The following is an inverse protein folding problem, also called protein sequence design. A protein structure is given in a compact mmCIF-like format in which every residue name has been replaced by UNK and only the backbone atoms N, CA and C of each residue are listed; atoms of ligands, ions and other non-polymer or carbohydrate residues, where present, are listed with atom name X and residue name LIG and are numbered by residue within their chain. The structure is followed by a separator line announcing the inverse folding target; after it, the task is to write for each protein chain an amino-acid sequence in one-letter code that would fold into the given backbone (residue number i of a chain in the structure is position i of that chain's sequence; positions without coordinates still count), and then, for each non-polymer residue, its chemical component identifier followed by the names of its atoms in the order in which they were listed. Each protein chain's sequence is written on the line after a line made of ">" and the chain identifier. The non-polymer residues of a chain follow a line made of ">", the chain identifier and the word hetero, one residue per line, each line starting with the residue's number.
data_IF_589268907656
#
_entry.id   IF_589268907656
#
_cell.length_a   1.000
_cell.length_b   1.000
_cell.length_c   1.000
_cell.angle_alpha   90.00
_cell.angle_beta   90.00
_cell.angle_gamma   90.00
#
_symmetry.space_group_name_H-M   'P 1'
#
loop_
_entity.id
_entity.type
_entity.pdbx_description
1 polymer ?
#
# COMPACT_ATOMS: atom_id res chain seq x y z
N UNK A 1 8.17 -8.25 15.97
CA UNK A 1 7.38 -8.12 14.79
C UNK A 1 6.00 -7.50 15.72
N UNK A 2 5.41 -6.51 15.31
CA UNK A 2 4.01 -5.91 15.64
C UNK A 2 3.01 -5.67 14.62
N UNK A 3 1.60 -6.49 15.48
CA UNK A 3 0.62 -6.05 14.01
C UNK A 3 0.13 -4.94 14.50
N UNK A 4 -0.61 -4.15 13.45
CA UNK A 4 -1.57 -2.96 13.59
C UNK A 4 -2.77 -2.95 13.03
N UNK A 5 -3.69 -2.60 13.28
CA UNK A 5 -5.15 -3.17 12.61
C UNK A 5 -5.70 -2.34 12.45
N UNK A 6 -6.26 -1.24 11.64
CA UNK A 6 -7.06 -0.17 11.01
C UNK A 6 -8.00 -0.65 9.77
N UNK A 7 -9.23 0.59 10.21
CA UNK A 7 -9.89 0.77 9.38
C UNK A 7 -10.42 2.00 8.85
N UNK A 8 -10.14 2.02 7.60
CA UNK A 8 -10.46 3.34 6.51
C UNK A 8 -12.18 3.16 6.34
N UNK A 9 -12.41 5.01 6.25
CA UNK A 9 -14.25 5.15 5.85
C UNK A 9 -14.23 5.84 4.64
N UNK A 10 -14.92 5.48 4.41
CA UNK A 10 -15.80 6.53 2.55
C UNK A 10 -15.43 7.56 2.95
N UNK A 11 -14.93 7.48 1.65
CA UNK A 11 -14.26 8.88 1.19
C UNK A 11 -12.97 9.56 1.33
N UNK A 12 -11.94 8.75 2.14
CA UNK A 12 -10.70 8.38 2.35
C UNK A 12 -10.27 7.94 1.44
N UNK A 13 -8.62 8.47 1.31
CA UNK A 13 -7.76 8.00 0.11
C UNK A 13 -7.62 6.77 0.23
N UNK A 14 -7.28 5.57 0.02
CA UNK A 14 -6.30 4.08 0.57
C UNK A 14 -4.99 4.36 0.77
N UNK A 15 -4.65 4.82 -0.36
CA UNK A 15 -2.74 4.84 -0.18
C UNK A 15 -2.35 6.26 0.74
N UNK A 16 -3.09 7.17 0.84
CA UNK A 16 -2.86 8.57 1.20
C UNK A 16 -3.09 8.03 2.78
N UNK A 17 -3.91 7.17 3.38
CA UNK A 17 -4.44 7.07 4.59
C UNK A 17 -3.58 5.58 4.93
N UNK A 18 -2.96 4.67 4.55
CA UNK A 18 -2.09 3.91 5.06
C UNK A 18 -0.85 4.59 5.40
N UNK A 19 -0.28 5.23 4.05
CA UNK A 19 0.84 6.41 4.09
C UNK A 19 0.95 7.03 5.57
N UNK A 20 -0.22 7.72 6.14
CA UNK A 20 -0.33 8.47 6.96
C UNK A 20 -0.02 7.63 8.11
N UNK A 21 -0.77 6.53 8.63
CA UNK A 21 -0.75 5.68 9.20
C UNK A 21 0.85 5.38 9.69
N UNK A 22 1.26 4.92 8.84
CA UNK A 22 2.49 4.53 9.14
C UNK A 22 3.87 5.95 9.51
N UNK A 23 3.31 7.37 9.36
CA UNK A 23 3.82 8.41 9.98
C UNK A 23 3.46 8.07 11.26
N UNK A 24 1.84 8.14 11.08
CA UNK A 24 1.47 8.68 13.06
C UNK A 24 2.03 7.18 13.68
N UNK A 25 2.56 6.45 13.58
CA UNK A 25 2.82 5.54 13.91
C UNK A 25 4.40 4.97 13.69
N UNK A 26 5.32 5.80 13.12
CA UNK A 26 6.06 5.58 13.65
C UNK A 26 6.78 4.36 12.87
N UNK A 27 6.15 3.43 11.92
CA UNK A 27 6.59 2.65 10.87
C UNK A 27 7.71 2.81 10.10
N UNK A 28 8.84 2.35 10.40
CA UNK A 28 9.98 2.25 9.21
C UNK A 28 9.68 1.52 8.06
N UNK A 29 9.32 0.02 8.85
CA UNK A 29 9.46 -0.87 7.67
C UNK A 29 8.27 -1.93 8.08
N UNK A 30 7.49 -2.00 7.36
CA UNK A 30 6.46 -3.42 7.29
C UNK A 30 6.09 -3.65 5.81
N UNK A 31 4.84 -4.43 6.30
CA UNK A 31 3.85 -5.46 5.01
C UNK A 31 2.42 -5.36 4.92
N UNK A 32 1.91 -5.21 4.45
CA UNK A 32 0.73 -5.53 4.33
C UNK A 32 0.23 -6.73 4.63
N UNK A 33 -0.50 -7.32 4.94
CA UNK A 33 -0.47 -8.80 5.98
C UNK A 33 -2.19 -9.30 4.79
N UNK A 34 -3.58 -7.86 5.06
CA UNK A 34 -4.22 -8.28 4.40
C UNK A 34 -5.55 -7.07 4.27
N UNK A 35 -5.77 -6.70 2.93
CA UNK A 35 -6.87 -5.89 2.91
C UNK A 35 -8.13 -6.17 2.52
N UNK A 36 -9.07 -6.03 3.22
CA UNK A 36 -10.69 -6.08 2.81
C UNK A 36 -11.61 -4.52 2.94
N UNK A 37 -12.49 -4.72 1.70
CA UNK A 37 -12.63 -3.39 1.25
C UNK A 37 -13.31 -3.21 0.06
N UNK A 38 -13.89 -1.81 -0.04
CA UNK A 38 -14.09 -1.32 -1.50
C UNK A 38 -13.80 0.04 -1.44
N UNK A 39 -13.35 0.31 -2.58
CA UNK A 39 -13.35 1.39 -3.60
C UNK A 39 -14.44 1.78 -4.22
N UNK A 40 -14.76 3.39 -4.86
CA UNK A 40 -15.39 3.91 -5.91
C UNK A 40 -14.97 4.78 -6.64
N UNK A 41 -13.70 5.10 -7.26
CA UNK A 41 -12.55 5.22 -7.53
C UNK A 41 -11.14 4.66 -7.43
N UNK A 42 -10.96 4.21 -8.39
CA UNK A 42 -9.29 3.66 -8.51
C UNK A 42 -8.53 4.33 -9.11
N UNK A 43 -7.46 4.78 -8.84
CA UNK A 43 -5.88 5.09 -9.81
C UNK A 43 -5.13 4.02 -9.56
N UNK A 44 -4.86 3.42 -10.95
CA UNK A 44 -4.22 2.28 -11.06
C UNK A 44 -3.14 2.76 -12.06
N UNK A 45 -2.07 2.77 -11.75
CA UNK A 45 -0.60 2.55 -13.30
C UNK A 45 -0.29 0.56 -13.73
N UNK A 46 -0.96 0.50 -14.28
CA UNK A 46 -0.85 -0.67 -15.05
C UNK A 46 0.55 -0.65 -15.82
N UNK A 47 0.90 -2.09 -16.25
CA UNK A 47 2.17 -2.58 -16.71
C UNK A 47 2.62 -1.72 -17.61
N UNK A 48 4.00 -1.27 -17.60
CA UNK A 48 4.61 -0.72 -18.48
C UNK A 48 3.51 0.63 -18.65
N UNK A 49 2.85 1.57 -18.36
CA UNK A 49 2.16 2.46 -18.62
C UNK A 49 3.39 4.09 -17.46
N UNK A 50 3.02 4.96 -17.87
CA UNK A 50 3.77 6.25 -17.48
C UNK A 50 2.99 6.70 -16.90
N UNK A 51 1.22 6.96 -16.84
CA UNK A 51 0.90 7.09 -16.21
C UNK A 51 -0.65 6.69 -15.27
N UNK A 52 -1.11 6.94 -14.47
CA UNK A 52 -2.43 6.03 -14.07
C UNK A 52 -3.69 6.04 -14.71
N UNK A 53 -4.25 5.08 -14.67
CA UNK A 53 -5.88 5.22 -14.98
C UNK A 53 -6.92 5.43 -14.26
N UNK A 54 -7.70 6.39 -13.96
CA UNK A 54 -8.58 5.65 -13.21
C UNK A 54 -10.14 5.37 -13.58
N UNK A 55 -10.21 4.48 -12.69
CA UNK A 55 -11.23 3.60 -13.24
C UNK A 55 -12.47 4.23 -11.36
N UNK A 56 -13.90 4.20 -12.47
CA UNK A 56 -14.98 5.12 -11.24
C UNK A 56 -15.99 3.57 -11.89
N UNK A 57 -16.27 3.30 -10.50
CA UNK A 57 -17.32 2.10 -10.60
C UNK A 57 -17.73 1.50 -9.06
N UNK A 58 -18.00 0.68 -8.82
CA UNK A 58 -18.09 0.20 -7.45
C UNK A 58 -16.86 -1.33 -7.33
N UNK A 59 -16.11 -1.19 -6.62
CA UNK A 59 -15.32 -2.28 -6.53
C UNK A 59 -15.04 -2.79 -5.20
N UNK A 60 -14.77 -4.32 -4.93
CA UNK A 60 -14.59 -4.65 -3.72
C UNK A 60 -13.13 -5.17 -4.10
N UNK A 61 -11.79 -4.55 -3.11
CA UNK A 61 -10.60 -4.79 -2.41
C UNK A 61 -10.48 -6.45 -2.51
N UNK A 62 -10.05 -7.03 -3.72
CA UNK A 62 -10.18 -8.83 -3.17
C UNK A 62 -8.19 -8.72 -3.01
N UNK A 63 -7.40 -8.03 -3.08
CA UNK A 63 -6.13 -8.07 -2.15
C UNK A 63 -5.41 -6.33 -2.45
N UNK A 64 -4.61 -6.67 -1.55
CA UNK A 64 -3.69 -5.45 -1.59
C UNK A 64 -2.13 -6.33 -0.76
N UNK A 65 -1.51 -5.79 -1.43
CA UNK A 65 -0.36 -6.19 -0.86
C UNK A 65 0.76 -4.89 -1.26
N UNK A 66 1.91 -4.94 -0.08
CA UNK A 66 2.95 -3.71 0.24
C UNK A 66 3.85 -3.62 0.78
N UNK A 67 5.30 -3.58 0.54
CA UNK A 67 6.36 -2.91 1.46
C UNK A 67 6.12 -2.06 1.73
N UNK A 68 5.98 -1.28 2.79
CA UNK A 68 5.51 -0.36 3.56
C UNK A 68 6.70 0.51 4.24
N UNK A 69 7.11 1.85 3.87
CA UNK A 69 8.36 2.28 4.55
C UNK A 69 8.13 4.04 4.43
N UNK A 70 8.65 4.08 5.67
CA UNK A 70 8.51 6.12 5.83
C UNK A 70 9.39 6.73 4.52
N UNK A 71 10.09 6.03 3.96
CA UNK A 71 10.71 6.98 2.69
C UNK A 71 9.67 6.14 1.45
N UNK A 72 8.95 5.88 1.54
CA UNK A 72 8.20 5.13 0.26
C UNK A 72 7.43 3.52 0.37
N UNK A 73 6.75 3.63 0.59
CA UNK A 73 5.61 2.66 0.36
C UNK A 73 5.63 1.76 -1.40
N UNK A 74 5.16 1.23 -1.95
CA UNK A 74 5.39 -0.19 -2.82
C UNK A 74 3.98 -0.94 -2.73
N UNK A 75 2.92 -0.15 -3.23
CA UNK A 75 1.54 -1.13 -3.29
C UNK A 75 1.37 -1.64 -4.62
N UNK A 76 0.58 -3.01 -4.80
CA UNK A 76 -0.13 -3.74 -5.71
C UNK A 76 -1.59 -4.25 -4.77
N UNK A 77 -2.54 -3.43 -6.09
CA UNK A 77 -3.83 -4.15 -5.72
C UNK A 77 -4.60 -4.98 -6.72
N UNK A 78 -5.33 -5.43 -6.41
CA UNK A 78 -6.11 -6.27 -7.16
C UNK A 78 -7.73 -5.57 -6.44
N UNK A 79 -8.58 -5.49 -7.78
CA UNK A 79 -10.23 -5.00 -7.28
C UNK A 79 -10.99 -5.85 -8.13
N UNK A 80 -12.30 -6.26 -8.19
CA UNK A 80 -13.03 -6.66 -8.62
C UNK A 80 -13.97 -5.97 -9.12
N UNK A 81 -14.52 -5.71 -9.95
CA UNK A 81 -16.38 -4.93 -10.27
C UNK A 81 -17.32 -5.81 -10.30
N UNK A 82 -18.17 -5.01 -10.48
CA UNK A 82 -19.98 -5.75 -9.98
C UNK A 82 -19.86 -6.98 -11.17
N UNK A 83 -19.38 -7.13 -12.11
CA UNK A 83 -19.32 -8.74 -12.86
C UNK A 83 -18.42 -9.52 -12.26
N UNK A 84 -17.19 -8.76 -11.48
CA UNK A 84 -16.53 -10.22 -10.70
C UNK A 84 -14.99 -10.26 -11.90
N UNK A 85 -14.89 -9.00 -12.68
CA UNK A 85 -13.74 -8.83 -13.33
C UNK A 85 -12.19 -8.32 -12.38
N UNK A 86 -11.99 -9.12 -12.52
CA UNK A 86 -10.80 -8.20 -11.62
C UNK A 86 -9.44 -7.72 -12.68
N UNK A 87 -9.19 -5.73 -11.89
CA UNK A 87 -8.36 -5.32 -12.44
C UNK A 87 -7.30 -5.31 -11.12
N UNK A 88 -5.88 -5.71 -11.60
CA UNK A 88 -4.73 -5.50 -11.07
C UNK A 88 -3.64 -4.81 -11.34
N UNK A 89 -2.83 -3.63 -10.52
CA UNK A 89 -2.22 -2.98 -11.07
C UNK A 89 -1.30 -2.30 -10.02
N UNK A 90 -0.36 -1.27 -10.47
CA UNK A 90 0.78 -0.48 -9.09
C UNK A 90 -0.66 0.71 -8.54
N UNK A 91 -0.65 0.21 -7.24
CA UNK A 91 -1.83 1.29 -6.84
C UNK A 91 -1.19 2.94 -6.36
N UNK A 92 -1.99 3.92 -6.98
CA UNK A 92 -1.91 4.84 -6.77
C UNK A 92 -2.34 6.25 -5.87
N UNK A 93 -2.00 7.42 -5.56
CA UNK A 93 -3.08 8.17 -4.66
C UNK A 93 -4.27 8.62 -5.87
N UNK A 94 -5.45 8.94 -5.22
CA UNK A 94 -6.91 8.91 -5.91
C UNK A 94 -7.78 8.06 -5.82
N UNK A 95 -7.26 6.86 -5.26
CA UNK A 95 -8.08 5.66 -4.66
C UNK A 95 -8.92 5.97 -3.60
N UNK A 96 -10.08 5.68 -3.89
CA UNK A 96 -11.32 6.32 -3.13
C UNK A 96 -12.31 5.25 -2.58
N UNK A 97 -12.09 4.99 -0.99
CA UNK A 97 -12.90 4.22 -0.15
C UNK A 97 -14.28 4.45 -0.32
N UNK A 98 -15.06 3.06 -1.14
CA UNK A 98 -16.57 3.43 -1.02
C UNK A 98 -17.24 3.34 0.61
N UNK A 99 -17.23 2.21 1.24
CA UNK A 99 -18.09 1.96 2.16
C UNK A 99 -17.18 1.64 3.70
N UNK A 100 -15.86 0.86 3.55
CA UNK A 100 -14.80 0.65 4.06
C UNK A 100 -12.85 0.29 3.50
N UNK A 101 -12.35 0.04 4.24
CA UNK A 101 -11.30 -0.83 4.21
C UNK A 101 -10.61 -1.24 5.59
N UNK A 102 -10.52 -2.79 5.58
CA UNK A 102 -10.43 -3.04 6.94
C UNK A 102 -8.83 -3.35 6.68
N UNK A 103 -7.67 -3.04 7.08
CA UNK A 103 -6.40 -3.35 6.97
C UNK A 103 -5.81 -3.96 8.32
N UNK A 104 -4.86 -4.89 7.57
CA UNK A 104 -4.04 -5.60 8.87
C UNK A 104 -2.23 -4.99 8.45
N UNK A 105 -1.34 -4.34 9.02
CA UNK A 105 -0.28 -4.41 8.71
C UNK A 105 0.53 -5.09 9.39
N UNK A 106 1.85 -5.37 9.33
CA UNK A 106 2.98 -6.22 10.52
C UNK A 106 3.86 -4.74 10.28
N UNK A 107 4.70 -4.59 11.52
CA UNK A 107 5.69 -3.63 11.77
C UNK A 107 7.04 -4.71 11.88
N UNK A 108 8.04 -4.54 11.25
CA UNK A 108 9.51 -4.73 11.55
C UNK A 108 10.25 -4.11 11.94
N UNK A 109 10.06 -4.26 13.40
CA UNK A 109 10.85 -3.21 14.65
C UNK A 109 12.80 -3.44 14.54
N UNK A 110 13.49 -4.20 14.38
CA UNK A 110 14.54 -4.84 13.57
C UNK A 110 14.89 -3.98 12.16
N UNK A 111 14.06 -3.50 11.66
CA UNK A 111 14.16 -2.88 9.95
C UNK A 111 14.26 -1.51 9.85
N UNK A 112 14.95 -1.04 8.97
CA UNK A 112 14.33 0.28 8.19
C UNK A 112 14.24 0.18 6.70
N UNK A 113 13.20 0.47 6.08
CA UNK A 113 13.20 0.33 4.41
C UNK A 113 13.66 1.91 4.19
N UNK A 114 14.50 1.71 2.75
CA UNK A 114 14.42 2.84 2.17
C UNK A 114 14.64 2.55 0.93
N UNK A 115 14.92 3.73 0.18
CA UNK A 115 14.19 3.98 -1.52
C UNK A 115 16.10 4.62 -1.78
N UNK A 116 16.87 3.56 -2.81
CA UNK A 116 17.78 3.86 -3.58
C UNK A 116 17.69 3.73 -4.51
N UNK A 117 17.96 4.90 -5.01
CA UNK A 117 18.45 4.75 -7.04
C UNK A 117 19.14 3.65 -7.28
N UNK A 118 18.53 2.44 -8.04
CA UNK A 118 19.42 1.64 -8.66
C UNK A 118 19.48 1.90 -10.11
N UNK A 119 20.71 1.39 -10.56
CA UNK A 119 21.41 1.46 -11.68
C UNK A 119 20.49 0.47 -12.71
N UNK A 120 20.98 -0.61 -12.78
CA UNK A 120 20.23 -1.30 -13.26
C UNK A 120 18.44 -1.40 -13.86
N UNK A 121 17.93 -1.12 -12.54
CA UNK A 121 16.37 -0.49 -12.62
C UNK A 121 16.18 1.14 -13.54
N UNK A 122 16.68 1.93 -12.84
CA UNK A 122 16.88 3.23 -13.31
C UNK A 122 15.47 3.75 -12.03
N UNK A 123 15.33 2.98 -11.47
CA UNK A 123 14.34 3.53 -10.06
C UNK A 123 14.74 3.29 -8.37
N UNK A 124 14.19 4.47 -8.15
CA UNK A 124 14.28 4.07 -6.28
C UNK A 124 13.82 2.68 -5.76
N UNK A 125 14.85 1.75 -5.61
CA UNK A 125 14.24 0.07 -5.55
C UNK A 125 14.23 -0.15 -3.87
N UNK A 126 13.77 -1.06 -3.16
CA UNK A 126 13.95 -1.28 -1.89
C UNK A 126 15.26 -1.25 -1.13
N UNK A 127 15.36 -0.94 0.13
CA UNK A 127 16.86 -1.22 0.53
C UNK A 127 16.45 -1.34 2.17
N UNK A 128 16.73 -3.18 2.90
CA UNK A 128 16.38 -3.25 3.86
C UNK A 128 17.61 -2.62 4.54
N UNK A 129 17.49 -2.32 5.89
CA UNK A 129 18.30 -2.19 6.43
C UNK A 129 18.16 -2.67 7.55
N UNK A 130 19.16 -3.71 8.43
CA UNK A 130 18.87 -3.85 10.07
C UNK A 130 19.58 -3.06 11.00
N UNK A 131 18.56 -2.65 11.85
CA UNK A 131 18.74 -1.76 12.68
C UNK A 131 18.84 -2.70 14.29
N UNK A 132 19.92 -3.36 14.46
CA UNK A 132 20.38 -3.98 15.11
C UNK A 132 19.49 -3.56 17.19
N UNK A 133 19.22 -3.92 17.46
CA UNK A 133 18.54 -4.38 18.82
C UNK A 133 19.81 -3.90 19.33
N UNK A 134 19.80 -2.77 20.66
CA UNK A 134 20.80 -3.27 21.55
C UNK A 134 21.24 -4.56 21.92
N UNK A 135 21.83 -4.76 22.20
CA UNK A 135 22.97 -6.00 22.89
C UNK A 135 22.19 -5.96 24.52
N UNK A 136 21.78 -7.13 25.24
CA UNK A 136 21.10 -7.56 26.37
C UNK A 136 22.53 -7.65 26.76
#
# INVERSE_FOLDING_TARGET
>A
MKPHVLRLHPGQDLKAAIDTFLVENEIAAGCVVTCVGSLRKANLRFANQETGTILTGFFEIVALTGVLSSSGSHYHIAIADEQGKVYGAHLLDGSEIYTTAELVVLQFEEYQFERIMDQESGYPELHPILINQKES
#
